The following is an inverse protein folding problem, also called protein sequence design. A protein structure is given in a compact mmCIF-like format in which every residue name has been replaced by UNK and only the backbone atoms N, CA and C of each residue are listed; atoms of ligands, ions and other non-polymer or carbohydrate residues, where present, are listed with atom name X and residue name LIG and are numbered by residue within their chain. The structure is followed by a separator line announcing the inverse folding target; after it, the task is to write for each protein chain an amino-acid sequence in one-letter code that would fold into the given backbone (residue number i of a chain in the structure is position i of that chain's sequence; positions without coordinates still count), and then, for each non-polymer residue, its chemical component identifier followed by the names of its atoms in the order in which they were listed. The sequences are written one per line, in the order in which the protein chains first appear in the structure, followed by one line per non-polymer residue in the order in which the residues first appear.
data_IF_594342126075
#
_entry.id   IF_594342126075
#
_cell.length_a   1.000
_cell.length_b   1.000
_cell.length_c   1.000
_cell.angle_alpha   90.00
_cell.angle_beta   90.00
_cell.angle_gamma   90.00
#
_symmetry.space_group_name_H-M   'P 1'
#
loop_
_entity.id
_entity.type
_entity.pdbx_description
1 polymer ?
#
# COMPACT_ATOMS: atom_id res chain seq x y z
N UNK A 1 45.91 66.03 10.63
CA UNK A 1 46.33 64.45 11.24
C UNK A 1 44.63 63.90 11.53
N UNK A 2 44.45 63.18 9.82
CA UNK A 2 43.39 62.27 9.90
C UNK A 2 43.73 61.02 10.16
N UNK A 3 42.14 60.64 10.99
CA UNK A 3 42.93 59.24 10.99
C UNK A 3 41.94 58.59 10.64
N UNK A 4 42.51 56.88 9.73
CA UNK A 4 41.95 56.54 8.81
C UNK A 4 41.38 55.13 9.65
N UNK A 5 39.99 55.21 9.97
CA UNK A 5 39.54 53.86 10.33
C UNK A 5 38.97 52.98 9.09
N UNK A 6 40.36 51.73 9.62
CA UNK A 6 39.95 50.30 8.55
C UNK A 6 39.30 49.76 9.26
N UNK A 7 37.74 49.67 8.23
CA UNK A 7 37.02 48.76 8.85
C UNK A 7 38.12 47.07 8.31
N UNK A 8 38.34 46.42 9.30
CA UNK A 8 38.38 44.92 8.66
C UNK A 8 37.23 44.25 8.59
N UNK A 9 36.56 43.93 7.49
CA UNK A 9 35.26 42.86 6.83
C UNK A 9 36.14 41.79 7.23
N UNK A 10 35.60 40.71 8.45
CA UNK A 10 36.59 39.77 8.95
C UNK A 10 34.90 39.07 8.27
N UNK A 11 35.51 38.02 7.20
CA UNK A 11 35.02 36.82 6.18
C UNK A 11 34.84 36.06 7.18
N UNK A 12 33.97 36.00 8.02
CA UNK A 12 34.09 34.54 8.51
C UNK A 12 33.47 33.47 7.42
N UNK A 13 34.26 32.20 7.44
CA UNK A 13 33.87 31.34 6.81
C UNK A 13 32.46 30.98 6.85
N UNK A 14 31.96 30.49 6.18
CA UNK A 14 30.33 30.35 5.98
C UNK A 14 30.77 28.51 6.22
N UNK A 15 30.56 28.43 6.90
CA UNK A 15 30.60 26.73 7.72
C UNK A 15 29.06 26.50 7.33
N UNK A 16 29.18 25.25 7.26
CA UNK A 16 28.08 24.39 6.82
C UNK A 16 26.95 24.55 7.84
N UNK A 17 25.90 24.82 7.85
CA UNK A 17 25.13 25.22 8.88
C UNK A 17 24.42 23.83 9.03
N UNK A 18 23.54 23.18 8.10
CA UNK A 18 23.42 22.14 8.07
C UNK A 18 24.00 20.76 7.98
N UNK A 19 23.86 19.79 8.63
CA UNK A 19 24.78 18.52 8.28
C UNK A 19 23.76 17.57 8.46
N UNK A 20 24.22 16.35 7.68
CA UNK A 20 23.49 14.94 7.98
C UNK A 20 24.05 14.42 8.93
N UNK A 21 23.45 13.93 10.03
CA UNK A 21 23.27 13.04 11.34
C UNK A 21 23.13 11.64 11.07
N UNK A 22 24.39 11.15 11.21
CA UNK A 22 24.35 9.63 10.83
C UNK A 22 25.06 8.81 12.28
N UNK A 23 24.76 9.46 13.39
CA UNK A 23 25.53 9.08 14.66
C UNK A 23 24.81 9.67 15.98
N UNK A 24 25.11 9.40 17.48
CA UNK A 24 24.47 9.80 18.25
C UNK A 24 25.37 11.20 18.32
N UNK A 25 26.75 11.11 18.01
CA UNK A 25 27.74 12.12 18.60
C UNK A 25 27.59 13.72 17.80
N UNK A 26 26.91 13.36 16.75
CA UNK A 26 26.08 14.92 16.03
C UNK A 26 25.10 15.67 17.47
N UNK A 27 24.22 14.42 18.46
CA UNK A 27 23.02 15.21 18.89
C UNK A 27 23.78 15.63 20.29
N UNK A 28 23.30 16.72 20.75
CA UNK A 28 23.23 17.46 21.97
C UNK A 28 22.78 16.50 23.24
N UNK A 29 22.98 16.27 24.15
CA UNK A 29 22.73 15.94 25.60
C UNK A 29 21.25 16.20 25.96
N UNK A 30 20.62 17.32 25.45
CA UNK A 30 19.69 17.59 25.72
C UNK A 30 18.21 17.34 24.48
N UNK A 31 19.05 16.83 22.90
CA UNK A 31 18.60 15.76 22.35
C UNK A 31 17.79 15.02 22.73
N UNK A 32 19.46 14.23 23.22
CA UNK A 32 19.35 12.74 23.81
C UNK A 32 18.75 12.65 25.08
N UNK A 33 18.41 13.32 25.66
CA UNK A 33 17.47 13.46 26.89
C UNK A 33 15.81 13.48 26.70
N UNK A 34 15.62 14.26 25.62
CA UNK A 34 14.69 14.39 24.82
C UNK A 34 13.75 13.06 24.09
N UNK A 35 14.36 12.18 23.88
CA UNK A 35 14.64 11.04 23.35
C UNK A 35 14.52 10.80 21.93
N UNK A 36 15.57 11.74 21.48
CA UNK A 36 16.02 11.91 20.02
C UNK A 36 16.92 10.22 19.86
N UNK A 37 17.51 9.97 18.67
CA UNK A 37 17.93 8.62 18.45
C UNK A 37 18.87 9.11 17.31
N UNK A 38 19.52 8.99 16.74
CA UNK A 38 20.36 8.89 15.50
C UNK A 38 21.38 7.74 15.19
N UNK A 39 21.12 7.23 13.68
CA UNK A 39 21.87 5.94 13.40
C UNK A 39 22.17 6.01 11.72
N UNK A 40 23.16 5.44 11.38
CA UNK A 40 23.88 5.32 10.29
C UNK A 40 22.69 5.20 9.49
N UNK A 41 21.99 5.84 8.08
CA UNK A 41 20.94 5.76 7.16
C UNK A 41 21.36 5.96 6.07
N UNK A 42 21.24 5.50 4.57
CA UNK A 42 21.51 5.22 3.21
C UNK A 42 20.46 6.01 2.16
N UNK A 43 19.25 6.21 2.78
CA UNK A 43 18.51 7.63 2.42
C UNK A 43 17.67 6.46 1.01
N UNK A 44 17.50 7.20 -0.21
CA UNK A 44 16.98 7.19 -1.18
C UNK A 44 18.02 5.91 -2.15
N UNK A 45 17.34 5.25 -2.55
CA UNK A 45 17.94 4.24 -3.61
C UNK A 45 17.61 4.11 -5.00
N UNK A 46 17.83 3.25 -5.99
CA UNK A 46 17.36 2.77 -7.08
C UNK A 46 16.42 1.75 -7.08
N UNK A 47 16.89 0.83 -6.22
CA UNK A 47 16.29 -0.34 -5.85
C UNK A 47 15.67 -0.65 -4.04
N UNK A 48 15.35 0.62 -3.84
CA UNK A 48 14.33 0.96 -2.78
C UNK A 48 12.96 0.19 -2.39
N UNK A 49 12.56 -0.42 -2.06
CA UNK A 49 11.43 -0.96 -1.90
C UNK A 49 10.31 -1.07 -0.68
N UNK A 50 10.35 -0.17 0.15
CA UNK A 50 9.64 -0.24 1.21
C UNK A 50 8.11 -0.38 0.70
N UNK A 51 7.21 -1.09 1.44
CA UNK A 51 5.67 -1.49 1.29
C UNK A 51 4.96 -0.34 1.29
N UNK A 52 4.65 0.32 0.60
CA UNK A 52 3.70 1.69 0.00
C UNK A 52 2.73 0.74 0.46
N UNK A 53 2.08 -0.82 0.56
CA UNK A 53 0.93 -0.71 1.40
C UNK A 53 -0.17 -1.31 0.26
N UNK A 54 0.37 -1.30 -1.22
CA UNK A 54 -0.27 -1.48 -2.51
C UNK A 54 -0.45 -3.10 -2.49
N UNK A 55 -1.75 -3.17 -3.16
CA UNK A 55 -1.43 -5.18 -3.71
C UNK A 55 -0.84 -5.27 -3.91
N UNK A 56 -0.36 -6.76 -4.18
CA UNK A 56 0.69 -7.63 -4.67
C UNK A 56 0.32 -8.03 -5.86
N UNK A 57 -0.68 -7.56 -6.82
CA UNK A 57 -1.12 -7.78 -7.68
C UNK A 57 -1.85 -6.84 -8.62
N UNK A 58 -1.48 -6.32 -9.30
CA UNK A 58 -2.32 -4.94 -9.88
C UNK A 58 -3.54 -5.73 -10.85
N UNK A 59 -4.25 -6.02 -11.22
CA UNK A 59 -5.19 -6.36 -12.27
C UNK A 59 -5.08 -5.39 -13.56
N UNK A 60 -5.16 -5.85 -14.22
CA UNK A 60 -5.60 -4.83 -16.12
C UNK A 60 -5.95 -5.23 -16.47
N UNK A 61 -7.19 -5.08 -17.11
CA UNK A 61 -8.33 -5.58 -18.04
C UNK A 61 -7.74 -5.13 -19.45
N UNK A 62 -7.24 -6.21 -20.43
CA UNK A 62 -6.98 -6.25 -21.72
C UNK A 62 -7.75 -6.06 -22.71
N UNK A 63 -9.45 -5.44 -22.59
CA UNK A 63 -10.23 -4.77 -22.70
C UNK A 63 -10.62 -3.72 -22.07
N UNK A 64 -11.83 -2.41 -22.68
CA UNK A 64 -12.53 -1.94 -21.78
C UNK A 64 -14.02 -1.73 -20.98
N UNK A 65 -14.18 -2.97 -21.25
CA UNK A 65 -15.25 -2.62 -20.48
C UNK A 65 -15.34 -2.69 -19.16
N UNK A 66 -14.40 -3.55 -18.40
CA UNK A 66 -14.17 -3.24 -17.12
C UNK A 66 -13.68 -2.92 -16.24
N UNK A 67 -12.38 -1.98 -17.08
CA UNK A 67 -11.66 -0.77 -16.48
C UNK A 67 -12.00 0.18 -17.34
N UNK A 68 -12.91 1.24 -17.66
CA UNK A 68 -12.57 2.17 -18.57
C UNK A 68 -11.40 3.17 -18.25
N UNK A 69 -10.76 3.77 -18.89
CA UNK A 69 -9.80 4.95 -18.83
C UNK A 69 -10.53 5.72 -17.52
N UNK A 70 -9.46 6.04 -16.49
CA UNK A 70 -9.86 6.80 -15.48
C UNK A 70 -10.09 5.74 -14.05
N UNK A 71 -10.15 4.15 -14.43
CA UNK A 71 -10.30 3.66 -13.14
C UNK A 71 -9.07 3.50 -12.56
N UNK A 72 -9.51 3.99 -10.86
CA UNK A 72 -8.24 3.37 -10.27
C UNK A 72 -8.14 1.55 -9.78
N UNK A 73 -6.92 1.40 -10.10
CA UNK A 73 -6.87 0.32 -9.97
C UNK A 73 -6.00 0.15 -8.90
N UNK A 74 -5.86 0.66 -7.92
CA UNK A 74 -5.21 0.75 -6.79
C UNK A 74 -4.58 2.05 -5.92
N UNK A 75 -4.76 2.36 -4.72
CA UNK A 75 -4.22 3.20 -3.97
C UNK A 75 -4.22 2.82 -2.57
N UNK A 76 -2.63 3.31 -2.06
CA UNK A 76 -2.00 3.33 -0.89
C UNK A 76 -1.55 4.73 0.06
N UNK A 77 -1.71 4.77 1.18
CA UNK A 77 -0.51 5.65 1.76
C UNK A 77 0.62 5.15 2.43
N UNK A 78 1.32 5.64 1.85
CA UNK A 78 2.66 5.31 1.81
C UNK A 78 2.86 5.99 2.91
N UNK A 79 3.90 5.67 4.25
CA UNK A 79 4.33 6.17 5.18
C UNK A 79 6.22 5.86 5.37
N UNK A 80 6.43 7.26 5.31
CA UNK A 80 7.37 8.10 5.07
C UNK A 80 8.44 6.96 5.93
N UNK A 81 8.50 7.04 6.89
CA UNK A 81 9.09 5.59 8.10
C UNK A 81 9.47 4.62 7.99
N UNK A 82 8.58 3.59 7.08
CA UNK A 82 8.68 2.21 6.47
C UNK A 82 8.55 2.01 4.96
N UNK A 83 7.93 3.13 4.39
CA UNK A 83 8.14 2.96 2.85
C UNK A 83 9.17 3.46 1.90
N UNK A 84 9.70 4.72 2.10
CA UNK A 84 10.16 5.89 1.59
C UNK A 84 11.98 4.87 1.50
N UNK A 85 12.05 3.76 2.09
CA UNK A 85 13.50 3.47 1.87
C UNK A 85 13.80 1.79 2.24
N UNK A 86 14.69 1.05 1.75
CA UNK A 86 14.85 -0.35 2.60
C UNK A 86 14.54 -0.85 4.05
N UNK A 87 15.06 0.42 4.91
CA UNK A 87 15.52 0.62 6.46
C UNK A 87 14.17 1.26 6.93
N UNK A 88 13.32 0.78 7.70
CA UNK A 88 12.58 1.87 8.75
C UNK A 88 13.35 2.80 9.67
N UNK A 89 12.79 3.81 9.16
CA UNK A 89 13.24 4.75 10.22
C UNK A 89 12.57 4.53 11.54
N UNK A 90 13.09 5.30 12.88
CA UNK A 90 11.67 5.50 14.31
C UNK A 90 11.68 6.96 13.75
N UNK A 91 10.50 7.17 14.45
CA UNK A 91 9.78 8.60 14.06
C UNK A 91 10.96 10.04 15.19
N UNK A 92 11.55 9.12 16.02
CA UNK A 92 12.18 10.04 16.46
C UNK A 92 13.99 9.72 15.86
N UNK A 93 14.30 9.19 15.33
CA UNK A 93 15.56 9.25 14.47
C UNK A 93 15.72 10.79 13.77
N UNK A 94 16.93 11.26 14.22
CA UNK A 94 17.48 12.49 13.67
C UNK A 94 18.46 12.27 12.56
N UNK A 95 17.79 12.48 11.27
CA UNK A 95 18.74 12.78 10.31
C UNK A 95 19.18 14.09 9.55
N UNK A 96 18.80 15.46 9.86
CA UNK A 96 19.72 16.18 9.54
C UNK A 96 19.91 17.48 10.97
N UNK A 97 20.90 18.00 10.69
CA UNK A 97 20.76 18.92 12.62
C UNK A 97 21.46 20.76 11.53
N UNK A 98 20.87 21.64 12.36
CA UNK A 98 21.05 22.68 11.48
C UNK A 98 21.13 23.58 12.42
N UNK A 99 21.65 25.19 12.25
CA UNK A 99 21.52 25.94 13.52
C UNK A 99 20.13 26.93 13.65
N UNK A 100 19.82 27.19 14.62
CA UNK A 100 18.89 27.44 15.00
C UNK A 100 19.05 28.95 14.12
N UNK A 101 19.65 29.50 13.63
CA UNK A 101 19.80 30.91 12.65
C UNK A 101 18.31 29.95 10.92
N UNK A 102 18.46 28.82 10.93
CA UNK A 102 18.44 28.66 9.73
C UNK A 102 16.57 28.29 9.33
N UNK A 103 15.91 28.55 10.89
CA UNK A 103 14.64 27.53 10.90
C UNK A 103 13.82 28.57 9.39
N UNK A 104 13.72 29.63 8.81
CA UNK A 104 13.29 29.85 7.55
C UNK A 104 13.68 29.29 6.62
N UNK A 105 14.64 28.63 6.33
CA UNK A 105 15.49 28.49 5.26
C UNK A 105 15.46 26.67 5.05
N UNK A 106 14.50 25.92 5.90
CA UNK A 106 14.80 24.01 5.90
C UNK A 106 13.50 24.29 4.74
N UNK A 107 13.62 23.25 3.76
CA UNK A 107 12.45 22.62 3.36
C UNK A 107 12.51 21.13 3.58
N UNK A 108 11.13 20.55 2.91
CA UNK A 108 11.25 19.03 2.38
C UNK A 108 11.21 19.29 0.61
N UNK A 109 11.73 18.80 0.05
CA UNK A 109 11.89 18.69 -1.07
C UNK A 109 11.22 17.69 -1.82
N UNK A 110 10.50 17.44 -3.02
CA UNK A 110 9.91 16.61 -3.97
C UNK A 110 9.74 16.76 -5.25
N UNK A 111 9.99 15.40 -5.46
CA UNK A 111 9.47 15.36 -7.19
C UNK A 111 9.12 13.64 -7.80
N UNK A 112 8.69 14.13 -8.62
CA UNK A 112 8.58 12.54 -9.79
C UNK A 112 10.24 12.84 -10.15
N UNK A 113 9.97 11.08 -10.73
CA UNK A 113 11.74 10.28 -11.42
C UNK A 113 11.62 11.33 -12.81
N UNK A 114 11.94 12.64 -12.96
CA UNK A 114 12.36 13.21 -14.43
C UNK A 114 12.99 12.35 -14.93
N UNK A 115 14.06 11.75 -14.54
CA UNK A 115 14.96 11.03 -15.64
C UNK A 115 14.55 9.87 -16.15
N UNK A 116 13.66 9.01 -15.63
CA UNK A 116 13.37 8.10 -16.25
C UNK A 116 11.72 8.10 -17.08
N UNK A 117 11.28 7.60 -18.50
CA UNK A 117 10.53 8.17 -19.25
C UNK A 117 9.49 6.98 -18.76
N UNK A 118 9.65 6.20 -17.87
CA UNK A 118 8.27 5.12 -17.24
C UNK A 118 8.37 5.48 -15.82
N UNK A 119 8.84 6.38 -15.38
CA UNK A 119 8.84 6.28 -13.54
C UNK A 119 8.79 7.99 -12.96
N UNK A 120 8.10 8.76 -14.16
CA UNK A 120 7.63 10.14 -13.42
C UNK A 120 8.52 11.13 -14.49
N UNK A 121 8.86 10.88 -16.41
CA UNK A 121 9.10 11.89 -16.69
C UNK A 121 8.32 12.37 -17.20
N UNK A 122 7.19 11.72 -17.90
CA UNK A 122 6.36 11.87 -18.87
C UNK A 122 4.38 11.96 -18.20
N UNK A 123 3.95 13.43 -18.38
CA UNK A 123 3.11 13.35 -17.55
C UNK A 123 2.07 12.57 -18.83
N UNK A 124 1.25 11.72 -18.14
CA UNK A 124 -0.21 10.75 -18.91
C UNK A 124 -1.56 11.74 -19.16
N UNK A 125 -1.35 13.34 -19.25
CA UNK A 125 -2.07 13.56 -19.77
C UNK A 125 -3.96 13.44 -19.40
N UNK A 126 -4.19 12.08 -19.50
CA UNK A 126 -5.53 11.50 -18.88
C UNK A 126 -5.69 11.90 -17.85
N UNK A 127 -5.01 11.27 -16.96
CA UNK A 127 -5.34 11.92 -15.10
C UNK A 127 -4.41 12.86 -14.86
N UNK A 128 -5.18 14.02 -14.13
CA UNK A 128 -4.43 15.47 -13.56
C UNK A 128 -3.20 14.84 -12.72
N UNK A 129 -1.72 15.02 -12.86
CA UNK A 129 -1.17 14.67 -11.78
C UNK A 129 -0.68 13.66 -11.76
N UNK A 130 -1.13 12.98 -12.98
CA UNK A 130 -0.40 11.54 -13.21
C UNK A 130 0.88 11.47 -14.74
N UNK A 131 1.72 10.44 -13.75
CA UNK A 131 2.78 10.19 -15.08
C UNK A 131 2.89 8.34 -15.32
N UNK A 132 2.94 8.46 -16.84
CA UNK A 132 3.33 7.12 -17.08
C UNK A 132 3.89 6.13 -16.09
N UNK A 133 3.60 4.91 -16.21
CA UNK A 133 4.30 3.80 -15.25
C UNK A 133 5.00 2.76 -16.29
N UNK A 134 5.51 1.86 -15.30
CA UNK A 134 6.64 0.62 -16.06
C UNK A 134 5.56 0.15 -16.87
N UNK A 135 4.29 -0.45 -16.64
CA UNK A 135 2.99 -1.01 -17.03
C UNK A 135 2.50 -0.08 -18.22
N UNK A 136 2.53 -0.94 -19.48
CA UNK A 136 1.25 -0.11 -20.63
C UNK A 136 0.07 -0.31 -19.91
N UNK A 137 -0.18 1.14 -19.86
CA UNK A 137 -1.58 1.53 -20.21
C UNK A 137 -1.98 2.00 -18.73
N UNK A 138 -0.87 1.57 -17.63
CA UNK A 138 -0.92 2.21 -16.51
C UNK A 138 -0.27 3.63 -16.27
N UNK A 139 -1.27 4.44 -15.61
CA UNK A 139 -0.09 5.84 -15.03
C UNK A 139 -0.38 6.09 -13.38
N UNK A 140 0.85 6.90 -13.12
CA UNK A 140 1.15 6.78 -11.38
C UNK A 140 0.50 8.38 -11.12
N UNK A 141 0.04 8.26 -10.07
CA UNK A 141 -0.06 9.97 -9.03
C UNK A 141 0.28 9.47 -7.65
N UNK A 142 1.25 10.79 -7.47
CA UNK A 142 1.58 10.80 -6.01
C UNK A 142 1.58 12.53 -5.55
N UNK A 143 0.50 12.22 -4.37
CA UNK A 143 0.32 12.85 -3.73
C UNK A 143 0.89 13.27 -2.29
N UNK A 144 1.60 14.06 -1.82
CA UNK A 144 2.29 14.60 -0.70
C UNK A 144 1.00 15.35 0.21
N UNK A 145 1.04 14.76 1.21
CA UNK A 145 0.24 14.32 2.14
C UNK A 145 -0.08 16.01 3.20
N UNK A 146 1.35 15.84 3.75
CA UNK A 146 1.07 17.09 4.50
C UNK A 146 0.99 18.61 3.70
N UNK A 147 0.99 18.77 2.16
CA UNK A 147 0.56 20.45 1.20
C UNK A 147 -0.92 19.61 0.00
N UNK A 148 -1.10 18.08 0.16
CA UNK A 148 -2.00 17.79 -0.59
C UNK A 148 -2.06 18.38 -1.97
N UNK A 149 -0.80 18.61 -2.36
CA UNK A 149 -0.17 18.68 -4.24
C UNK A 149 0.76 17.70 -4.40
N UNK A 150 -0.11 17.13 -5.70
CA UNK A 150 0.70 16.20 -6.44
C UNK A 150 2.06 16.61 -7.01
N UNK A 151 3.11 15.18 -6.70
CA UNK A 151 4.09 15.48 -7.33
C UNK A 151 4.46 15.38 -8.81
N UNK A 152 5.63 16.26 -8.93
CA UNK A 152 5.63 16.60 -10.66
C UNK A 152 7.21 16.26 -10.86
N UNK A 153 7.24 16.23 -12.54
CA UNK A 153 8.61 16.12 -12.50
C UNK A 153 9.45 17.27 -12.03
N UNK A 154 8.81 18.86 -11.51
CA UNK A 154 9.35 19.64 -11.54
C UNK A 154 9.32 19.31 -9.57
N UNK A 155 10.59 19.96 -9.05
CA UNK A 155 11.03 20.17 -8.07
C UNK A 155 9.84 21.00 -6.92
N UNK A 156 9.06 20.36 -6.12
CA UNK A 156 8.01 21.24 -4.78
C UNK A 156 9.20 21.24 -3.72
N UNK A 157 8.46 22.10 -3.05
CA UNK A 157 8.99 22.43 -1.79
C UNK A 157 7.62 22.39 -0.63
N UNK A 158 8.18 21.74 0.13
CA UNK A 158 7.49 22.01 1.79
C UNK A 158 8.15 22.79 2.85
N UNK A 159 7.95 24.03 3.23
CA UNK A 159 8.47 24.42 3.99
C UNK A 159 8.35 23.92 5.61
N UNK A 160 9.48 23.54 6.14
CA UNK A 160 9.44 22.92 7.87
C UNK A 160 8.94 24.06 8.71
N UNK A 161 7.94 23.72 9.21
CA UNK A 161 7.75 24.54 10.70
C UNK A 161 8.20 24.10 11.79
N UNK A 162 7.97 25.18 12.88
CA UNK A 162 8.37 24.80 13.86
C UNK A 162 7.75 23.42 15.25
N UNK A 163 6.86 22.65 14.42
CA UNK A 163 6.28 21.24 14.74
C UNK A 163 6.97 20.41 14.03
N UNK A 164 7.71 20.54 13.01
CA UNK A 164 8.37 19.59 12.48
C UNK A 164 9.61 19.47 12.85
N UNK A 165 10.21 19.55 13.73
CA UNK A 165 11.44 19.57 14.46
C UNK A 165 11.76 19.84 16.21
N UNK A 166 12.60 19.15 16.54
CA UNK A 166 13.25 19.74 18.12
C UNK A 166 13.95 20.56 17.77
N UNK A 167 14.45 21.37 18.71
CA UNK A 167 15.54 22.63 18.91
C UNK A 167 15.63 22.70 20.43
N UNK A 168 17.23 22.64 20.53
CA UNK A 168 17.61 23.49 21.37
C UNK A 168 18.75 24.59 22.20
N UNK A 169 19.37 25.17 22.43
CA UNK A 169 19.30 26.37 22.29
C UNK A 169 20.57 26.61 21.24
N UNK A 170 21.02 25.57 20.44
CA UNK A 170 21.90 25.78 19.31
C UNK A 170 21.56 25.74 17.97
N UNK A 171 21.08 24.74 17.97
CA UNK A 171 20.95 23.50 16.96
C UNK A 171 18.99 22.99 16.87
N UNK A 172 19.05 23.39 15.79
CA UNK A 172 17.10 22.43 14.90
C UNK A 172 17.87 21.03 14.80
N UNK A 173 17.01 20.19 15.22
CA UNK A 173 17.19 18.58 14.70
C UNK A 173 15.92 17.93 13.79
N UNK A 174 15.94 17.66 12.61
CA UNK A 174 15.05 17.42 11.76
C UNK A 174 15.10 15.56 11.80
N UNK A 175 13.95 15.58 12.34
CA UNK A 175 13.75 14.09 12.96
C UNK A 175 13.21 13.11 11.63
N UNK A 176 12.79 12.21 11.57
CA UNK A 176 12.13 10.96 10.36
C UNK A 176 10.79 11.72 10.24
N UNK A 177 10.46 11.50 11.55
CA UNK A 177 8.42 12.25 11.20
C UNK A 177 8.32 13.43 10.76
N UNK A 178 9.61 14.28 10.69
CA UNK A 178 9.16 15.72 9.65
C UNK A 178 8.89 15.17 8.21
N UNK A 179 9.29 14.61 7.69
CA UNK A 179 8.75 14.18 6.44
C UNK A 179 7.62 13.38 5.83
N UNK A 180 6.71 13.77 4.67
CA UNK A 180 5.33 13.63 4.12
C UNK A 180 5.09 11.97 4.09
N UNK A 181 4.06 12.04 4.61
CA UNK A 181 3.77 10.79 3.89
C UNK A 181 2.99 10.74 2.31
N UNK A 182 3.09 10.06 1.66
CA UNK A 182 2.11 9.68 0.22
C UNK A 182 1.23 9.58 0.24
N UNK A 183 0.36 9.49 -0.69
CA UNK A 183 -0.83 9.20 -1.27
C UNK A 183 -0.54 8.52 -2.74
N UNK A 184 -0.25 7.60 -2.99
CA UNK A 184 -0.33 6.87 -3.93
C UNK A 184 -0.96 6.00 -4.96
N UNK A 185 -1.40 6.52 -5.46
CA UNK A 185 -2.89 5.95 -6.96
C UNK A 185 -2.45 5.41 -8.17
N UNK A 186 -2.86 3.95 -8.75
CA UNK A 186 -2.45 3.20 -9.73
C UNK A 186 -3.84 3.74 -10.95
N UNK A 187 -4.12 4.02 -11.94
CA UNK A 187 -5.20 4.67 -13.07
C UNK A 187 -4.62 3.50 -14.25
N UNK A 188 -5.83 3.14 -14.61
CA UNK A 188 -5.93 2.74 -15.98
C UNK A 188 -6.08 3.72 -16.48
N UNK A 189 -5.17 3.71 -17.65
CA UNK A 189 -5.19 4.41 -18.80
C UNK A 189 -5.14 3.86 -20.47
N UNK A 190 -5.67 4.48 -21.32
CA UNK A 190 -6.05 4.63 -22.67
C UNK A 190 -4.62 4.55 -23.61
N UNK A 191 -3.46 5.43 -22.70
CA UNK A 191 -2.41 5.73 -24.03
C UNK A 191 -1.46 4.16 -23.55
N UNK A 192 -0.84 4.15 -24.51
CA UNK A 192 0.29 3.33 -24.79
C UNK A 192 1.38 3.83 -25.02
N UNK A 193 1.77 4.87 -24.27
CA UNK A 193 3.34 5.83 -24.83
C UNK A 193 3.72 5.32 -23.21
N UNK A 194 5.34 5.18 -23.35
CA UNK A 194 6.67 5.69 -21.86
C UNK A 194 6.07 4.52 -21.79
N UNK A 195 5.85 3.20 -21.85
CA UNK A 195 6.05 2.33 -21.25
C UNK A 195 7.25 1.23 -20.67
N UNK A 196 7.74 0.20 -20.03
CA UNK A 196 8.81 -0.87 -20.22
C UNK A 196 8.84 -2.11 -20.37
N UNK A 197 7.53 -2.59 -19.87
CA UNK A 197 6.30 -3.72 -19.97
C UNK A 197 4.90 -3.86 -20.65
N UNK A 198 4.76 -4.77 -21.27
CA UNK A 198 3.30 -5.21 -22.30
C UNK A 198 3.10 -6.39 -22.00
N UNK A 199 3.73 -7.73 -20.80
CA UNK A 199 3.32 -8.64 -21.37
C UNK A 199 2.55 -8.79 -20.20
N UNK A 200 1.43 -10.46 -20.19
CA UNK A 200 0.30 -10.49 -19.80
C UNK A 200 0.71 -10.64 -17.82
N UNK A 201 2.16 -10.97 -17.85
CA UNK A 201 2.95 -11.12 -16.12
C UNK A 201 3.60 -10.21 -16.25
N UNK A 202 4.00 -9.36 -15.68
CA UNK A 202 5.21 -8.94 -15.32
C UNK A 202 5.36 -8.38 -13.69
N UNK A 203 6.39 -8.93 -13.09
CA UNK A 203 6.75 -8.61 -11.67
C UNK A 203 7.59 -7.15 -11.64
N UNK A 204 7.11 -6.22 -10.86
CA UNK A 204 7.67 -4.57 -11.18
C UNK A 204 9.37 -5.31 -10.84
N UNK A 205 9.85 -5.05 -11.94
CA UNK A 205 11.93 -5.39 -11.65
C UNK A 205 12.37 -4.15 -11.75
N UNK A 206 11.52 -2.93 -12.41
CA UNK A 206 12.30 -1.66 -12.86
C UNK A 206 12.95 -0.76 -11.39
N UNK A 207 14.56 -0.74 -11.89
CA UNK A 207 15.05 -0.32 -10.91
C UNK A 207 14.91 1.10 -10.43
N UNK A 208 14.25 1.97 -11.28
CA UNK A 208 14.19 3.69 -10.99
C UNK A 208 12.78 3.59 -10.14
N UNK A 209 12.94 4.41 -9.10
CA UNK A 209 11.69 4.80 -8.18
C UNK A 209 11.40 6.26 -9.05
N UNK A 210 9.74 5.42 -8.51
CA UNK A 210 9.02 6.92 -9.23
C UNK A 210 8.79 8.40 -8.59
N UNK A 211 9.03 8.63 -7.18
CA UNK A 211 9.18 9.44 -6.71
C UNK A 211 10.81 9.91 -5.93
N UNK A 212 10.86 10.93 -5.36
CA UNK A 212 11.89 11.43 -4.70
C UNK A 212 11.63 12.57 -3.82
N UNK A 213 12.58 11.81 -2.21
CA UNK A 213 11.71 13.09 -1.00
C UNK A 213 13.43 13.59 -1.24
N UNK A 214 14.00 14.81 -0.76
CA UNK A 214 15.12 15.22 -0.70
C UNK A 214 15.09 16.53 0.57
N UNK A 215 16.05 16.49 1.83
CA UNK A 215 16.02 17.82 2.54
C UNK A 215 16.91 18.97 1.66
N UNK A 216 16.18 20.30 2.34
CA UNK A 216 17.05 21.60 1.60
C UNK A 216 17.43 22.16 2.83
N UNK A 217 19.20 22.72 3.38
CA UNK A 217 19.17 23.55 4.74
C UNK A 217 20.42 23.71 4.07
N UNK A 218 20.70 25.11 4.63
CA UNK A 218 21.92 26.29 4.02
C UNK A 218 23.11 25.17 4.45
N UNK A 219 23.83 25.25 3.65
CA UNK A 219 25.13 24.35 3.31
C UNK A 219 25.37 23.20 2.83
N UNK A 220 24.02 22.41 2.65
CA UNK A 220 24.34 21.13 2.24
C UNK A 220 24.24 21.32 0.71
N UNK A 221 24.85 20.13 0.02
CA UNK A 221 24.39 20.26 -1.78
C UNK A 221 23.32 20.44 -1.78
N UNK A 222 22.68 20.31 -1.44
CA UNK A 222 20.70 20.00 -1.67
C UNK A 222 20.24 21.47 -1.11
N UNK A 223 21.37 22.52 -1.03
CA UNK A 223 20.80 23.84 -0.65
C UNK A 223 20.58 24.64 -2.20
N UNK A 224 21.18 24.27 -2.68
CA UNK A 224 21.00 24.75 -4.52
C UNK A 224 19.77 24.08 -5.16
N UNK A 225 18.96 23.78 -4.69
CA UNK A 225 17.99 22.91 -5.29
C UNK A 225 16.39 24.03 -4.80
N UNK A 226 16.11 24.09 -5.90
CA UNK A 226 14.73 25.15 -5.75
C UNK A 226 13.31 24.45 -6.74
N UNK A 227 12.41 24.60 -5.79
CA UNK A 227 11.13 24.41 -6.45
C UNK A 227 10.80 25.05 -8.03
N UNK A 228 10.77 24.40 -9.02
CA UNK A 228 9.97 24.43 -10.23
C UNK A 228 11.64 23.79 -11.04
N UNK A 229 12.45 23.28 -10.61
CA UNK A 229 13.57 22.63 -11.41
C UNK A 229 13.33 21.98 -11.95
N UNK A 230 13.92 21.28 -12.72
CA UNK A 230 13.91 19.88 -13.24
C UNK A 230 14.47 18.76 -12.97
N UNK A 231 13.82 17.97 -12.16
CA UNK A 231 14.35 16.65 -11.55
C UNK A 231 14.71 15.56 -12.29
N UNK A 232 14.91 15.88 -13.88
CA UNK A 232 16.11 15.22 -14.69
C UNK A 232 17.35 15.62 -15.01
N UNK A 233 17.39 16.90 -14.05
CA UNK A 233 18.62 17.87 -14.51
C UNK A 233 19.55 17.81 -13.20
N UNK A 234 18.68 18.27 -12.34
CA UNK A 234 18.84 18.34 -10.86
C UNK A 234 19.16 17.96 -9.81
N UNK A 235 20.29 17.26 -9.49
CA UNK A 235 20.53 15.96 -8.41
C UNK A 235 21.12 16.57 -7.39
N UNK A 236 20.89 17.40 -6.94
CA UNK A 236 22.41 17.99 -5.87
C UNK A 236 22.04 17.29 -4.69
N UNK A 237 23.29 16.80 -4.20
CA UNK A 237 23.42 15.70 -2.75
C UNK A 237 22.70 14.33 -2.84
N UNK A 238 22.29 14.02 -4.32
CA UNK A 238 22.08 12.97 -4.84
C UNK A 238 22.25 11.52 -3.86
N UNK A 239 21.63 10.93 -3.56
CA UNK A 239 21.25 9.67 -2.41
C UNK A 239 21.73 10.28 -1.20
N UNK A 240 22.80 10.63 -0.97
CA UNK A 240 23.45 11.29 0.64
C UNK A 240 22.67 11.72 0.97
N UNK A 241 21.73 13.07 0.01
CA UNK A 241 21.35 13.83 1.31
C UNK A 241 19.63 13.80 1.17
N UNK A 242 19.07 12.65 0.37
CA UNK A 242 18.23 11.88 0.18
C UNK A 242 17.33 11.39 1.25
N UNK A 243 16.29 11.63 1.89
CA UNK A 243 16.25 10.43 2.64
C UNK A 243 15.34 9.72 2.46
N UNK A 244 14.56 9.54 1.43
CA UNK A 244 13.61 8.44 0.72
C UNK A 244 13.37 8.59 -0.68
N UNK A 245 12.89 7.70 -1.24
CA UNK A 245 12.48 7.47 -2.89
C UNK A 245 10.82 6.78 -2.77
N UNK A 246 9.95 6.48 -3.29
CA UNK A 246 9.00 6.10 -3.45
C UNK A 246 9.10 5.07 -4.62
N UNK A 247 8.82 3.95 -4.50
CA UNK A 247 9.26 2.51 -5.56
C UNK A 247 8.67 1.59 -5.45
N UNK A 248 8.04 1.05 -5.99
CA UNK A 248 7.12 -0.10 -6.38
C UNK A 248 7.99 -1.43 -6.80
N UNK A 249 9.30 -1.60 -6.78
CA UNK A 249 10.53 -2.08 -7.17
C UNK A 249 10.49 -3.52 -6.09
N UNK A 250 10.03 -4.65 -7.00
CA UNK A 250 9.58 -6.29 -6.14
C UNK A 250 8.24 -6.23 -5.42
N UNK A 251 7.87 -5.24 -5.29
CA UNK A 251 7.24 -5.39 -3.98
C UNK A 251 5.30 -5.67 -4.78
N UNK A 252 4.99 -5.68 -6.13
CA UNK A 252 4.01 -5.55 -6.76
C UNK A 252 4.23 -6.35 -8.13
N UNK A 253 3.17 -7.25 -8.81
CA UNK A 253 3.40 -7.34 -10.36
C UNK A 253 1.74 -7.35 -11.23
N UNK A 254 2.31 -6.61 -12.00
CA UNK A 254 1.13 -6.74 -12.88
C UNK A 254 0.48 -7.41 -13.72
N UNK A 255 -0.74 -8.14 -13.74
CA UNK A 255 -1.19 -9.25 -14.31
C UNK A 255 -2.31 -8.44 -15.61
N UNK A 256 -2.09 -8.59 -16.93
CA UNK A 256 -2.49 -8.34 -17.92
C UNK A 256 -3.51 -9.43 -18.85
N UNK A 257 -5.26 -9.68 -18.34
CA UNK A 257 -5.54 -10.46 -19.12
C UNK A 257 -7.51 -9.96 -19.36
N UNK A 258 -8.16 -11.33 -19.66
CA UNK A 258 -9.50 -11.32 -19.28
C UNK A 258 -9.76 -11.44 -18.23
N UNK A 259 -11.14 -10.05 -17.63
CA UNK A 259 -10.91 -10.02 -16.10
C UNK A 259 -12.60 -11.08 -15.85
N UNK A 260 -12.55 -11.32 -14.60
CA UNK A 260 -14.14 -11.42 -13.98
C UNK A 260 -14.21 -9.65 -13.01
N UNK A 261 -15.97 -9.70 -12.56
CA UNK A 261 -15.83 -8.89 -11.83
C UNK A 261 -16.96 -9.56 -10.60
N UNK A 262 -17.17 -9.28 -10.33
CA UNK A 262 -18.30 -9.17 -8.88
C UNK A 262 -19.71 -8.35 -9.43
N UNK A 263 -20.89 -9.11 -9.91
CA UNK A 263 -21.78 -8.27 -10.65
C UNK A 263 -23.18 -8.52 -9.26
N UNK A 264 -23.49 -9.78 -8.74
CA UNK A 264 -24.45 -9.82 -7.81
C UNK A 264 -24.11 -10.40 -6.61
N UNK A 265 -24.43 -10.22 -5.35
CA UNK A 265 -24.14 -10.97 -4.36
C UNK A 265 -25.53 -10.07 -3.39
N UNK A 266 -25.91 -11.11 -2.47
CA UNK A 266 -26.63 -10.48 -1.14
C UNK A 266 -26.02 -9.38 -0.01
N UNK A 267 -26.26 -8.11 -0.06
CA UNK A 267 -25.40 -7.32 1.03
C UNK A 267 -25.73 -7.43 2.49
N UNK A 268 -26.84 -8.83 2.95
CA UNK A 268 -26.99 -9.61 4.39
C UNK A 268 -27.73 -10.65 4.14
N UNK A 269 -26.86 -11.60 4.95
CA UNK A 269 -27.19 -13.39 4.86
C UNK A 269 -28.12 -13.21 6.55
N UNK A 270 -28.97 -13.26 6.70
CA UNK A 270 -29.78 -13.13 7.92
C UNK A 270 -29.75 -14.79 8.39
N UNK A 271 -28.96 -15.19 9.78
CA UNK A 271 -29.29 -16.47 10.22
C UNK A 271 -30.33 -16.60 11.30
N UNK A 272 -30.88 -17.69 10.99
CA UNK A 272 -32.20 -17.69 12.27
C UNK A 272 -31.86 -18.37 13.60
N UNK A 273 -31.61 -17.67 14.72
CA UNK A 273 -31.72 -17.51 16.19
C UNK A 273 -31.66 -19.13 16.36
N UNK A 274 -30.57 -19.21 17.20
CA UNK A 274 -30.37 -20.74 17.43
C UNK A 274 -30.08 -20.91 19.19
N UNK A 275 -30.09 -22.11 19.73
CA UNK A 275 -29.87 -21.88 21.16
C UNK A 275 -28.58 -23.05 21.29
N UNK A 276 -27.35 -22.24 22.42
CA UNK A 276 -26.40 -22.92 22.67
C UNK A 276 -26.34 -24.69 22.95
N UNK A 277 -27.35 -24.77 23.26
CA UNK A 277 -27.57 -26.31 23.62
C UNK A 277 -27.75 -27.05 22.33
N UNK A 278 -28.29 -26.50 21.38
CA UNK A 278 -28.63 -27.61 19.71
C UNK A 278 -27.14 -26.89 19.44
N UNK A 279 -26.25 -25.47 19.70
CA UNK A 279 -24.85 -26.08 18.98
C UNK A 279 -24.30 -26.54 18.92
N UNK A 280 -23.76 -26.87 20.96
CA UNK A 280 -23.19 -27.68 21.75
C UNK A 280 -23.31 -29.07 21.34
N UNK A 281 -24.57 -29.72 21.37
CA UNK A 281 -25.15 -30.62 20.34
C UNK A 281 -25.19 -31.04 19.13
N UNK A 282 -24.18 -30.12 17.90
CA UNK A 282 -23.31 -30.69 16.98
C UNK A 282 -24.90 -29.76 15.72
N UNK A 283 -25.54 -29.05 16.30
CA UNK A 283 -26.73 -28.24 15.48
C UNK A 283 -25.90 -26.89 14.94
N UNK A 284 -26.48 -26.51 13.87
CA UNK A 284 -26.56 -25.38 13.07
C UNK A 284 -27.54 -24.59 12.36
N UNK A 285 -27.21 -23.35 12.47
CA UNK A 285 -28.30 -22.53 11.68
C UNK A 285 -27.71 -21.99 10.43
N UNK A 286 -28.36 -22.50 9.35
CA UNK A 286 -28.10 -22.36 7.70
C UNK A 286 -28.82 -21.46 7.30
N UNK A 287 -28.21 -20.76 5.94
CA UNK A 287 -28.82 -20.11 5.45
C UNK A 287 -28.02 -19.81 4.21
N UNK A 288 -29.16 -20.35 3.04
CA UNK A 288 -28.20 -20.40 1.45
C UNK A 288 -28.21 -18.28 0.65
N UNK A 289 -27.28 -18.61 0.11
CA UNK A 289 -27.10 -17.82 -0.45
C UNK A 289 -26.43 -17.28 -1.73
N UNK A 290 -26.46 -16.26 -2.93
CA UNK A 290 -26.03 -16.32 -4.14
C UNK A 290 -24.96 -15.50 -4.57
N UNK A 291 -23.92 -15.72 -5.15
CA UNK A 291 -22.91 -15.03 -5.90
C UNK A 291 -22.96 -14.88 -7.37
N UNK A 292 -22.73 -13.73 -8.06
CA UNK A 292 -22.70 -13.81 -9.98
C UNK A 292 -21.43 -13.17 -9.80
N UNK A 293 -20.77 -13.61 -10.62
CA UNK A 293 -19.76 -13.23 -11.12
C UNK A 293 -20.14 -12.68 -12.82
N UNK A 294 -19.36 -11.75 -13.72
CA UNK A 294 -19.15 -11.55 -15.11
C UNK A 294 -18.15 -11.68 -15.27
N UNK A 295 -17.77 -12.48 -16.54
CA UNK A 295 -16.04 -12.78 -16.79
C UNK A 295 -16.19 -12.61 -18.15
N UNK A 296 -14.90 -11.81 -18.74
CA UNK A 296 -14.63 -11.68 -20.15
C UNK A 296 -14.72 -12.73 -20.78
N UNK A 297 -15.13 -12.72 -22.11
CA UNK A 297 -14.71 -13.70 -23.21
C UNK A 297 -13.23 -13.81 -22.85
N UNK A 298 -12.50 -15.08 -22.81
CA UNK A 298 -11.19 -15.77 -22.85
C UNK A 298 -10.72 -15.41 -21.61
N UNK A 299 -11.56 -15.47 -19.94
CA UNK A 299 -10.80 -15.53 -18.87
C UNK A 299 -10.97 -16.75 -18.24
N UNK A 300 -9.33 -16.55 -17.93
CA UNK A 300 -9.19 -18.59 -17.50
C UNK A 300 -9.04 -18.10 -15.86
N UNK A 301 -10.23 -19.33 -15.73
CA UNK A 301 -10.30 -19.77 -14.43
C UNK A 301 -9.06 -21.04 -13.81
N UNK A 302 -8.53 -20.15 -12.71
CA UNK A 302 -7.55 -20.73 -11.96
C UNK A 302 -6.66 -20.35 -10.58
N UNK A 303 -6.37 -20.74 -9.83
CA UNK A 303 -5.41 -20.94 -8.71
C UNK A 303 -4.07 -20.64 -9.09
N UNK A 304 -3.36 -21.09 -9.22
CA UNK A 304 -2.02 -21.23 -9.67
C UNK A 304 -1.59 -19.65 -10.36
N UNK A 305 -0.06 -19.23 -10.09
CA UNK A 305 -0.12 -17.93 -10.53
C UNK A 305 0.30 -17.75 -12.00
N UNK A 306 0.11 -16.79 -12.44
CA UNK A 306 -0.04 -16.49 -13.60
C UNK A 306 1.24 -16.07 -14.28
N UNK A 307 1.42 -16.37 -15.72
CA UNK A 307 2.55 -16.23 -16.58
C UNK A 307 2.75 -15.03 -17.64
N UNK A 308 3.41 -14.80 -17.96
CA UNK A 308 3.84 -13.86 -19.12
C UNK A 308 2.27 -14.57 -20.56
N UNK A 309 2.32 -15.37 -20.52
CA UNK A 309 1.16 -16.05 -21.80
C UNK A 309 0.01 -16.69 -21.12
N UNK A 310 -0.37 -16.57 -19.54
CA UNK A 310 -1.49 -17.42 -18.66
C UNK A 310 -1.64 -16.08 -17.68
N UNK A 311 -3.03 -15.45 -18.00
CA UNK A 311 -3.47 -14.61 -16.67
C UNK A 311 -4.75 -15.68 -15.80
N UNK A 312 -4.29 -16.35 -14.93
CA UNK A 312 -5.56 -17.12 -14.03
C UNK A 312 -6.24 -16.16 -13.41
N UNK A 313 -7.66 -16.51 -13.57
CA UNK A 313 -8.81 -15.31 -12.45
C UNK A 313 -9.26 -16.50 -11.11
N UNK A 314 -8.96 -15.96 -9.99
CA UNK A 314 -9.73 -16.62 -9.04
C UNK A 314 -10.43 -15.65 -8.23
N UNK A 315 -11.44 -16.48 -7.48
CA UNK A 315 -12.25 -15.81 -6.29
C UNK A 315 -12.23 -16.41 -4.63
N UNK A 316 -12.56 -15.40 -4.08
CA UNK A 316 -12.40 -16.05 -2.95
C UNK A 316 -13.41 -14.90 -1.83
N UNK A 317 -13.55 -15.41 -0.96
CA UNK A 317 -14.15 -14.82 0.33
C UNK A 317 -13.23 -13.82 1.24
N UNK A 318 -12.99 -12.91 1.36
CA UNK A 318 -12.01 -12.02 2.19
C UNK A 318 -12.79 -11.68 3.62
N UNK A 319 -12.48 -12.16 4.82
CA UNK A 319 -12.24 -11.56 5.89
C UNK A 319 -11.42 -10.44 6.23
N UNK A 320 -12.41 -9.07 5.88
CA UNK A 320 -11.53 -7.45 5.84
C UNK A 320 -11.50 -7.14 7.44
N UNK A 321 -11.97 -7.58 8.35
CA UNK A 321 -12.11 -7.30 9.95
C UNK A 321 -11.21 -7.91 10.71
N UNK A 322 -10.14 -6.96 11.17
CA UNK A 322 -8.56 -7.28 11.78
C UNK A 322 -9.39 -8.40 13.20
N UNK A 323 -10.57 -7.82 13.89
CA UNK A 323 -10.59 -8.55 14.72
C UNK A 323 -11.31 -9.81 14.97
N UNK A 324 -11.95 -10.18 13.73
CA UNK A 324 -12.48 -11.68 13.32
C UNK A 324 -11.21 -12.29 12.64
N UNK A 325 -10.31 -11.85 12.21
CA UNK A 325 -8.63 -12.38 11.84
C UNK A 325 -8.11 -12.91 12.77
N UNK A 326 -8.18 -11.60 13.48
CA UNK A 326 -6.58 -12.12 14.52
C UNK A 326 -7.51 -13.20 15.84
N UNK A 327 -9.15 -13.09 16.26
CA UNK A 327 -9.79 -14.08 16.52
C UNK A 327 -9.33 -15.71 16.23
N UNK A 328 -9.57 -15.50 14.78
CA UNK A 328 -9.35 -16.54 13.87
C UNK A 328 -8.29 -17.37 14.33
N UNK A 329 -7.06 -16.63 14.14
CA UNK A 329 -5.90 -16.55 14.34
C UNK A 329 -5.66 -17.47 15.46
N UNK A 330 -6.00 -16.94 16.34
CA UNK A 330 -5.65 -16.77 18.16
C UNK A 330 -6.55 -18.57 18.38
N UNK A 331 -7.49 -18.84 17.70
CA UNK A 331 -7.92 -20.36 18.06
C UNK A 331 -7.54 -21.43 17.39
N UNK A 332 -6.52 -20.81 16.66
CA UNK A 332 -5.88 -22.05 15.60
C UNK A 332 -6.75 -22.55 14.34
N UNK A 333 -7.95 -21.47 14.08
CA UNK A 333 -8.66 -22.08 13.06
C UNK A 333 -7.89 -21.16 11.93
N UNK A 334 -6.85 -21.74 11.17
CA UNK A 334 -5.82 -21.09 10.13
C UNK A 334 -5.67 -22.57 9.66
N UNK A 335 -5.59 -22.88 7.96
CA UNK A 335 -4.57 -23.92 7.19
C UNK A 335 -2.92 -23.57 7.52
N UNK A 336 -2.28 -23.87 7.00
CA UNK A 336 -1.21 -24.22 6.46
C UNK A 336 -0.65 -22.96 5.69
N UNK A 337 -1.32 -22.82 4.36
CA UNK A 337 -1.28 -21.43 3.40
C UNK A 337 -1.71 -20.25 4.37
N UNK A 338 -2.08 -20.21 5.49
CA UNK A 338 -3.34 -18.94 5.76
C UNK A 338 -4.47 -18.45 5.69
N UNK A 339 -4.79 -19.42 5.26
CA UNK A 339 -6.69 -19.35 4.67
C UNK A 339 -6.96 -19.56 5.91
N UNK A 340 -8.44 -19.21 6.50
CA UNK A 340 -8.84 -19.08 7.81
C UNK A 340 -10.19 -19.93 7.17
N UNK A 341 -10.37 -21.41 8.57
CA UNK A 341 -11.20 -22.13 8.44
C UNK A 341 -12.67 -21.41 8.72
N UNK A 342 -12.69 -20.75 9.37
CA UNK A 342 -14.08 -19.67 10.01
C UNK A 342 -14.42 -18.55 10.01
N UNK A 343 -15.10 -17.86 9.50
CA UNK A 343 -15.59 -16.51 9.71
C UNK A 343 -16.06 -16.23 11.32
N UNK A 344 -15.23 -15.18 11.75
CA UNK A 344 -15.57 -14.87 13.69
C UNK A 344 -16.45 -13.85 13.26
N UNK A 345 -16.88 -13.43 14.64
CA UNK A 345 -17.89 -12.02 14.61
C UNK A 345 -16.86 -10.88 14.53
N UNK A 346 -16.81 -9.56 14.17
CA UNK A 346 -16.60 -8.67 13.92
C UNK A 346 -15.94 -7.76 14.98
N UNK A 347 -16.97 -8.47 16.04
CA UNK A 347 -16.43 -7.76 17.48
C UNK A 347 -16.41 -9.11 18.87
N UNK A 348 -15.67 -10.18 17.84
CA UNK A 348 -15.18 -11.64 19.14
C UNK A 348 -14.50 -10.92 20.14
N UNK A 349 -14.82 -11.90 21.41
CA UNK A 349 -14.00 -11.28 22.53
C UNK A 349 -15.03 -10.25 23.39
N UNK A 350 -15.89 -9.02 22.72
CA UNK A 350 -16.78 -8.08 23.71
C UNK A 350 -17.50 -8.78 24.43
N UNK A 351 -18.35 -7.77 24.90
CA UNK A 351 -19.26 -8.44 25.80
C UNK A 351 -20.54 -8.40 24.85
N UNK A 352 -21.26 -9.34 25.16
CA UNK A 352 -22.70 -9.51 24.49
C UNK A 352 -22.46 -9.82 23.24
N UNK A 353 -21.55 -10.34 22.99
CA UNK A 353 -20.74 -11.36 21.50
C UNK A 353 -20.96 -12.40 21.74
N UNK A 354 -21.32 -13.53 21.32
CA UNK A 354 -21.44 -14.88 21.55
C UNK A 354 -19.90 -15.15 21.17
N UNK A 355 -19.29 -16.39 22.48
CA UNK A 355 -18.19 -17.13 21.90
C UNK A 355 -18.28 -18.58 22.00
N UNK A 356 -17.24 -19.38 21.44
CA UNK A 356 -17.46 -20.89 21.09
C UNK A 356 -18.24 -20.68 19.55
N UNK A 357 -18.37 -20.11 18.83
CA UNK A 357 -19.26 -20.20 17.68
C UNK A 357 -18.36 -19.46 16.77
N UNK A 358 -18.70 -19.95 15.84
CA UNK A 358 -18.21 -19.33 13.80
C UNK A 358 -19.22 -19.33 12.88
N UNK A 359 -19.00 -19.00 11.83
CA UNK A 359 -20.16 -19.37 10.46
C UNK A 359 -18.96 -20.21 9.73
N UNK A 360 -19.28 -20.90 9.19
CA UNK A 360 -19.12 -21.66 7.68
C UNK A 360 -19.50 -21.21 6.86
N UNK A 361 -18.97 -20.94 5.46
CA UNK A 361 -19.10 -21.01 4.34
C UNK A 361 -19.11 -22.52 3.43
N UNK A 362 -20.30 -22.55 3.07
CA UNK A 362 -20.42 -23.93 2.26
C UNK A 362 -20.37 -23.56 0.62
N UNK A 363 -20.00 -24.71 -0.11
CA UNK A 363 -20.37 -24.47 -0.95
C UNK A 363 -21.49 -25.33 -1.49
N UNK A 364 -22.19 -25.51 -3.05
CA UNK A 364 -22.76 -26.63 -3.41
C UNK A 364 -22.93 -27.50 -2.75
N UNK A 365 -21.80 -28.25 -2.52
CA UNK A 365 -21.87 -29.73 -2.06
C UNK A 365 -21.61 -29.88 -0.65
N UNK A 366 -21.95 -28.73 -0.12
CA UNK A 366 -21.86 -28.43 1.38
C UNK A 366 -20.31 -28.62 1.91
N UNK A 367 -19.73 -28.40 1.34
CA UNK A 367 -17.98 -28.30 1.01
C UNK A 367 -17.54 -26.76 1.94
N UNK A 368 -17.45 -27.02 3.20
CA UNK A 368 -16.84 -25.91 3.78
C UNK A 368 -15.60 -25.27 2.75
N UNK A 369 -15.59 -24.06 2.83
CA UNK A 369 -14.68 -23.16 2.43
C UNK A 369 -13.54 -22.29 3.28
N UNK A 370 -12.24 -22.68 3.11
CA UNK A 370 -11.72 -21.56 3.75
C UNK A 370 -11.78 -19.90 2.79
N UNK A 371 -11.51 -19.03 3.92
CA UNK A 371 -11.27 -17.86 3.88
C UNK A 371 -10.00 -17.08 3.52
N UNK A 372 -10.28 -16.23 2.88
CA UNK A 372 -8.99 -15.19 2.73
C UNK A 372 -8.69 -14.63 4.31
N UNK A 373 -7.56 -14.66 3.98
CA UNK A 373 -7.32 -13.24 5.43
C UNK A 373 -6.67 -12.16 5.31
N UNK A 374 -6.04 -12.26 3.85
CA UNK A 374 -5.56 -11.01 3.10
C UNK A 374 -5.40 -11.21 1.84
N UNK A 375 -5.22 -10.30 0.57
CA UNK A 375 -5.38 -10.36 -0.54
C UNK A 375 -3.68 -10.06 -1.07
N UNK A 376 -2.73 -10.67 -0.19
CA UNK A 376 -1.29 -9.91 -0.71
C UNK A 376 -0.20 -10.96 -1.09
N UNK A 377 -0.85 -12.90 -0.98
CA UNK A 377 -0.49 -13.67 -1.64
C UNK A 377 -1.12 -14.24 -2.53
N UNK A 378 -0.66 -14.62 -3.96
CA UNK A 378 -1.55 -15.43 -4.71
C UNK A 378 -1.17 -17.02 -5.22
N UNK A 379 -1.38 -17.66 -5.94
CA UNK A 379 -0.99 -19.15 -6.65
C UNK A 379 -1.07 -19.89 -5.54
N UNK A 380 -1.38 -19.46 -4.07
CA UNK A 380 -1.44 -20.55 -3.19
C UNK A 380 -3.08 -21.48 -3.15
N UNK A 381 -3.87 -20.94 -4.04
CA UNK A 381 -5.05 -22.30 -3.92
C UNK A 381 -5.92 -22.06 -2.78
N UNK A 382 -6.65 -23.25 -2.65
CA UNK A 382 -7.52 -22.90 -2.19
C UNK A 382 -6.70 -23.39 -0.08
N UNK A 383 -5.87 -23.53 0.28
CA UNK A 383 -5.32 -23.43 1.20
C UNK A 383 -4.97 -21.87 2.26
N UNK A 384 -5.48 -20.99 1.12
CA UNK A 384 -5.30 -19.69 1.08
C UNK A 384 -6.29 -18.60 0.99
N UNK A 385 -7.40 -19.40 0.42
CA UNK A 385 -8.94 -18.97 0.37
C UNK A 385 -9.50 -18.47 -1.00
N UNK A 386 -8.24 -18.92 -1.88
CA UNK A 386 -8.59 -19.04 -3.56
C UNK A 386 -8.98 -20.27 -4.26
N UNK A 387 -9.70 -19.63 -4.92
CA UNK A 387 -10.13 -21.07 -5.92
C UNK A 387 -10.52 -20.40 -7.34
N UNK A 388 -10.17 -21.00 -8.02
CA UNK A 388 -10.65 -21.20 -9.65
C UNK A 388 -12.65 -20.83 -9.58
N UNK A 389 -13.15 -19.58 -10.57
CA UNK A 389 -14.21 -19.15 -10.30
C UNK A 389 -15.40 -20.15 -10.40
N UNK A 390 -15.01 -20.96 -11.76
CA UNK A 390 -15.64 -22.21 -12.47
C UNK A 390 -15.81 -23.13 -11.71
N UNK A 391 -14.87 -23.20 -10.29
CA UNK A 391 -15.08 -24.57 -9.31
C UNK A 391 -16.31 -24.29 -8.42
N UNK A 392 -16.54 -23.03 -8.10
CA UNK A 392 -17.43 -22.39 -7.37
C UNK A 392 -18.47 -21.66 -8.30
N UNK A 393 -18.84 -21.41 -9.30
CA UNK A 393 -19.75 -21.06 -10.25
C UNK A 393 -20.17 -21.51 -11.23
N UNK A 394 -21.35 -21.45 -12.01
CA UNK A 394 -21.63 -22.43 -13.52
C UNK A 394 -22.23 -20.99 -13.99
N UNK A 395 -22.11 -21.23 -15.55
CA UNK A 395 -22.25 -20.67 -16.38
C UNK A 395 -23.82 -20.31 -16.30
N UNK A 396 -24.61 -19.54 -16.56
CA UNK A 396 -26.38 -19.09 -16.52
C UNK A 396 -26.45 -18.13 -17.45
N UNK A 397 -25.37 -17.66 -18.18
CA UNK A 397 -25.43 -16.82 -19.94
C UNK A 397 -24.48 -16.95 -20.47
N UNK A 398 -24.20 -16.85 -21.67
CA UNK A 398 -22.52 -16.41 -22.79
C UNK A 398 -23.28 -15.63 -23.60
N UNK A 399 -21.97 -15.10 -24.08
CA UNK A 399 -21.46 -14.17 -25.23
C UNK A 399 -20.15 -13.68 -24.92
N UNK A 400 -20.27 -11.95 -25.11
CA UNK A 400 -18.69 -11.55 -25.00
C UNK A 400 -18.59 -11.50 -23.39
N UNK A 401 -19.49 -11.37 -22.59
CA UNK A 401 -19.53 -11.05 -21.14
C UNK A 401 -19.86 -12.35 -20.53
N UNK A 402 -19.66 -13.32 -19.83
CA UNK A 402 -20.46 -14.43 -19.39
C UNK A 402 -20.82 -14.27 -17.96
N UNK A 403 -22.02 -14.55 -17.30
CA UNK A 403 -22.37 -14.29 -16.08
C UNK A 403 -22.50 -15.36 -15.57
N UNK A 404 -21.40 -15.83 -14.64
CA UNK A 404 -21.56 -17.08 -13.90
C UNK A 404 -21.90 -17.25 -12.21
N UNK A 405 -23.03 -17.81 -11.82
CA UNK A 405 -23.37 -17.96 -10.61
C UNK A 405 -22.85 -19.40 -9.77
N UNK A 406 -22.76 -18.81 -8.57
CA UNK A 406 -22.56 -19.99 -7.35
C UNK A 406 -23.55 -19.55 -6.26
N UNK A 407 -23.85 -20.77 -5.83
CA UNK A 407 -24.73 -21.34 -5.15
C UNK A 407 -23.89 -21.51 -3.30
N UNK A 408 -24.41 -20.50 -2.17
CA UNK A 408 -23.20 -20.83 -1.15
C UNK A 408 -24.33 -21.14 0.47
N UNK A 409 -23.85 -21.54 1.32
CA UNK A 409 -24.53 -22.00 2.75
C UNK A 409 -23.53 -21.31 3.73
N UNK A 410 -24.41 -20.24 4.37
CA UNK A 410 -23.57 -19.55 5.43
C UNK A 410 -24.24 -20.67 6.52
N UNK A 411 -23.31 -21.60 7.60
CA UNK A 411 -23.77 -22.02 8.50
C UNK A 411 -22.59 -21.45 10.11
N UNK A 412 -24.13 -21.43 11.25
CA UNK A 412 -23.26 -20.89 12.14
C UNK A 412 -23.60 -21.84 12.74
N UNK A 413 -22.40 -22.57 13.86
CA UNK A 413 -22.19 -23.78 14.21
C UNK A 413 -21.25 -23.51 15.53
N UNK A 414 -20.98 -24.52 16.65
CA UNK A 414 -20.14 -24.54 17.48
C UNK A 414 -18.49 -25.05 17.02
N UNK A 415 -17.18 -24.10 17.46
CA UNK A 415 -16.22 -24.49 17.47
C UNK A 415 -15.52 -25.42 18.31
N UNK A 416 -15.53 -26.62 17.66
CA UNK A 416 -14.87 -27.96 18.52
C UNK A 416 -13.88 -27.73 19.29
N UNK A 417 -13.75 -28.35 20.86
CA UNK A 417 -13.45 -27.42 21.80
C UNK A 417 -13.45 -26.10 22.74
N UNK A 418 -14.67 -25.20 21.90
CA UNK A 418 -14.85 -24.40 22.68
C UNK A 418 -15.86 -24.42 23.14
N UNK A 419 -16.29 -23.99 24.28
CA UNK A 419 -17.55 -23.35 24.95
C UNK A 419 -18.51 -22.59 24.50
N UNK A 420 -19.43 -22.86 24.54
CA UNK A 420 -20.41 -21.62 23.70
C UNK A 420 -21.27 -21.17 24.42
N UNK A 421 -21.02 -19.51 24.50
CA UNK A 421 -21.51 -18.42 25.19
C UNK A 421 -22.44 -18.20 24.27
N UNK A 422 -24.26 -17.54 24.94
CA UNK A 422 -24.72 -17.16 23.96
C UNK A 422 -24.70 -15.35 23.49
N UNK A 423 -25.01 -15.07 22.88
CA UNK A 423 -24.83 -13.09 22.43
C UNK A 423 -25.38 -13.20 21.64
N UNK A 424 -24.76 -12.07 20.57
CA UNK A 424 -24.78 -11.91 18.78
C UNK A 424 -23.87 -11.98 18.03
N UNK A 425 -24.36 -12.85 16.93
CA UNK A 425 -23.04 -12.73 16.28
C UNK A 425 -23.18 -12.20 14.65
N UNK A 426 -22.69 -11.00 14.59
CA UNK A 426 -22.67 -10.11 13.53
C UNK A 426 -20.82 -10.38 12.75
N UNK A 427 -21.13 -11.01 11.40
CA UNK A 427 -19.60 -11.26 10.71
C UNK A 427 -19.73 -10.69 9.09
N UNK A 428 -19.00 -10.09 8.96
CA UNK A 428 -18.50 -9.44 7.43
C UNK A 428 -17.69 -10.13 6.81
N UNK A 429 -18.13 -10.67 5.36
CA UNK A 429 -17.10 -11.00 4.32
C UNK A 429 -17.33 -10.25 2.93
N UNK A 430 -16.18 -10.07 2.12
CA UNK A 430 -16.15 -9.25 0.66
C UNK A 430 -15.84 -10.17 -0.09
N UNK A 431 -16.57 -10.89 -1.36
CA UNK A 431 -16.24 -11.02 -2.62
C UNK A 431 -15.32 -10.42 -3.65
N UNK A 432 -14.25 -11.17 -3.65
CA UNK A 432 -13.48 -10.95 -4.14
C UNK A 432 -12.80 -11.51 -5.09
N UNK A 433 -12.62 -11.09 -6.36
CA UNK A 433 -11.75 -11.59 -7.75
C UNK A 433 -10.99 -10.99 -8.08
N UNK A 434 -9.80 -11.74 -8.80
CA UNK A 434 -8.11 -10.98 -9.07
C UNK A 434 -7.65 -12.44 -9.62
N UNK A 435 -6.75 -11.60 -10.30
CA UNK A 435 -5.40 -12.53 -11.94
C UNK A 435 -4.71 -12.90 -10.02
N UNK A 436 -4.41 -14.51 -10.22
CA UNK A 436 -2.84 -15.29 -9.55
C UNK A 436 -1.79 -15.01 -10.05
#
# INVERSE_FOLDING_TARGET
MLLAFLLFMINQPLWATCIRVISTSSLSAQAIQAGYTAANWTGACDTCNGNIGLPAVISLNSGGNFQPAGTLLASAVGNFLTAATQKTYTSNQILFRCNIVDAGSLFEMYATNGDSPYAGMNSAGEIDGAYYDVAKNVAVRMTNLSTGEYYSRYWKQRQLQRGDWYQDDSYIYIPASAFSNVLYEMYKITSANYYHNASNYYKDTFTQPRGYIAFKGPGLATDSLAAGMDSASYWYGWYSLWPGTWSTYNTLAYIRGALCRVKDYPAVVLLPTISSDVLEEGGSSQTPFSVSLECESGAISGTESSTASKANVAMGFLVNQPVAVNAARALGLVTSGGGLTWLMDSHYGQRGVASGVGIKILDQNGKALNLLSDTGVTGAGNSRGWYAYQALTSPVSSGSVTTSTGDFTASLEAINGQSVTPGSVNAQLQVVVSFQ
#
